data_IF_650876979202
#
_entry.id   IF_650876979202
#
_cell.length_a   1.000
_cell.length_b   1.000
_cell.length_c   1.000
_cell.angle_alpha   90.00
_cell.angle_beta   90.00
_cell.angle_gamma   90.00
#
_symmetry.space_group_name_H-M   'P 1'
#
loop_
_entity.id
_entity.type
_entity.pdbx_description
1 polymer ?
#
# COMPACT_ATOMS: atom_id res chain seq x y z
N UNK A 1 -8.93 15.19 -7.78
CA UNK A 1 -7.89 13.65 -8.28
C UNK A 1 -7.83 12.60 -7.40
N UNK A 2 -8.22 12.71 -6.04
CA UNK A 2 -8.40 11.54 -5.09
C UNK A 2 -9.43 10.40 -5.39
N UNK A 3 -10.46 10.97 -5.28
CA UNK A 3 -11.33 9.87 -5.96
C UNK A 3 -10.91 9.06 -6.98
N UNK A 4 -10.46 9.20 -8.42
CA UNK A 4 -9.79 8.48 -9.07
C UNK A 4 -8.80 7.83 -8.89
N UNK A 5 -7.93 8.07 -8.12
CA UNK A 5 -6.80 7.49 -6.98
C UNK A 5 -7.58 6.25 -6.12
N UNK A 6 -8.64 6.56 -5.27
CA UNK A 6 -8.63 5.79 -4.42
C UNK A 6 -9.71 4.50 -5.23
N UNK A 7 -10.17 5.28 -6.22
CA UNK A 7 -11.15 3.99 -7.01
C UNK A 7 -9.95 3.28 -7.47
N UNK A 8 -8.85 3.71 -8.42
CA UNK A 8 -8.02 2.70 -8.69
C UNK A 8 -7.68 1.94 -7.59
N UNK A 9 -7.34 2.26 -6.74
CA UNK A 9 -6.85 1.21 -5.53
C UNK A 9 -7.92 0.23 -5.24
N UNK A 10 -8.90 0.82 -5.01
CA UNK A 10 -9.91 -0.23 -4.23
C UNK A 10 -10.54 -0.92 -5.51
N UNK A 11 -10.48 -1.04 -6.80
CA UNK A 11 -10.13 -2.01 -7.88
C UNK A 11 -9.38 -2.50 -8.42
N UNK A 12 -8.05 -2.55 -7.65
CA UNK A 12 -6.79 -3.28 -7.77
C UNK A 12 -6.97 -4.41 -6.55
N UNK A 13 -7.47 -3.51 -5.72
CA UNK A 13 -7.98 -4.81 -4.53
C UNK A 13 -8.26 -6.00 -4.94
N UNK A 14 -9.55 -5.58 -5.49
CA UNK A 14 -10.68 -6.91 -5.87
C UNK A 14 -10.02 -7.26 -7.40
N UNK A 15 -9.46 -6.74 -7.48
CA UNK A 15 -8.81 -7.42 -8.97
C UNK A 15 -7.53 -8.27 -8.04
N UNK A 16 -7.20 -8.05 -7.58
CA UNK A 16 -6.10 -8.94 -6.90
C UNK A 16 -6.96 -10.48 -5.80
N UNK A 17 -7.42 -9.83 -5.38
CA UNK A 17 -8.54 -10.83 -4.59
C UNK A 17 -9.19 -11.67 -5.80
N UNK A 18 -9.68 -11.63 -6.48
CA UNK A 18 -10.54 -12.29 -7.57
C UNK A 18 -9.49 -13.67 -8.84
N UNK A 19 -8.57 -12.44 -8.36
CA UNK A 19 -7.07 -13.24 -9.22
C UNK A 19 -6.46 -14.45 -8.52
N UNK A 20 -6.78 -14.55 -7.34
CA UNK A 20 -6.30 -15.10 -6.05
C UNK A 20 -7.18 -16.79 -5.95
N UNK A 21 -8.35 -16.32 -6.07
CA UNK A 21 -9.52 -17.16 -6.13
C UNK A 21 -9.30 -17.85 -7.51
N UNK A 22 -8.97 -17.21 -8.84
CA UNK A 22 -9.24 -17.83 -10.07
C UNK A 22 -7.63 -18.98 -10.57
N UNK A 23 -6.53 -18.67 -9.68
CA UNK A 23 -5.09 -19.07 -9.09
C UNK A 23 -5.86 -20.24 -8.49
N UNK A 24 -6.27 -20.30 -7.54
CA UNK A 24 -6.89 -21.33 -6.71
C UNK A 24 -7.66 -22.48 -7.62
N UNK A 25 -8.83 -22.32 -7.78
CA UNK A 25 -9.45 -22.92 -9.21
C UNK A 25 -8.88 -23.49 -10.06
N UNK A 26 -7.49 -22.84 -10.52
CA UNK A 26 -7.03 -23.43 -11.76
C UNK A 26 -5.67 -24.54 -11.19
N UNK A 27 -5.03 -24.49 -9.65
CA UNK A 27 -4.70 -25.08 -9.01
C UNK A 27 -3.40 -24.95 -9.36
N UNK A 28 -2.95 -23.47 -9.89
CA UNK A 28 -1.33 -23.31 -10.77
C UNK A 28 -0.35 -22.87 -9.73
N UNK A 29 -0.48 -22.88 -8.18
CA UNK A 29 0.05 -22.96 -6.79
C UNK A 29 0.72 -21.31 -6.95
N UNK A 30 0.31 -20.13 -7.98
CA UNK A 30 0.52 -18.92 -7.84
C UNK A 30 -0.06 -18.07 -6.72
N UNK A 31 1.04 -17.46 -6.39
CA UNK A 31 0.17 -16.38 -4.97
C UNK A 31 0.20 -15.34 -5.16
N UNK A 32 -1.06 -14.17 -5.11
CA UNK A 32 -0.94 -12.70 -5.23
C UNK A 32 -1.16 -12.38 -4.24
N UNK A 33 -0.54 -10.95 -3.79
CA UNK A 33 -0.36 -9.75 -3.23
C UNK A 33 -0.85 -8.67 -3.97
N UNK A 34 -1.75 -7.55 -2.77
CA UNK A 34 -2.01 -6.34 -2.61
C UNK A 34 -1.32 -6.06 -1.46
N UNK A 35 -0.17 -5.33 -1.29
CA UNK A 35 0.80 -4.84 -0.74
C UNK A 35 0.75 -3.32 -0.42
N UNK A 36 0.59 -2.98 0.46
CA UNK A 36 -0.02 -1.01 1.18
C UNK A 36 1.35 -1.07 1.51
N UNK A 37 2.16 0.23 1.27
CA UNK A 37 3.45 0.59 1.74
C UNK A 37 3.34 1.21 2.98
N UNK A 38 2.20 1.66 3.11
CA UNK A 38 1.71 3.01 4.81
C UNK A 38 1.78 4.24 3.64
N UNK A 39 2.11 5.23 4.39
CA UNK A 39 2.58 6.41 4.37
C UNK A 39 4.01 7.09 4.17
N UNK A 40 4.70 7.06 2.96
CA UNK A 40 5.95 6.87 3.47
C UNK A 40 6.63 8.26 2.40
N UNK A 41 7.63 8.65 2.88
CA UNK A 41 8.05 10.01 2.27
C UNK A 41 8.70 9.90 1.00
N UNK A 42 8.53 10.52 -0.08
CA UNK A 42 8.42 10.41 -1.17
C UNK A 42 7.91 11.62 -1.79
N UNK A 43 8.27 11.92 -3.04
CA UNK A 43 8.05 13.04 -3.86
C UNK A 43 6.53 12.68 -3.89
N UNK A 44 5.74 12.40 -4.36
CA UNK A 44 4.09 12.03 -4.50
C UNK A 44 3.70 12.24 -2.87
N UNK A 45 4.22 12.63 -1.93
CA UNK A 45 4.03 13.03 -0.60
C UNK A 45 3.90 14.64 -0.26
N UNK A 46 4.82 14.74 -1.21
CA UNK A 46 5.27 16.46 -0.95
C UNK A 46 4.49 17.10 -1.79
N UNK A 47 4.21 16.42 -3.36
CA UNK A 47 3.05 16.61 -3.67
C UNK A 47 1.87 16.89 -3.46
N UNK A 48 1.09 15.94 -2.71
CA UNK A 48 0.14 15.78 -2.33
C UNK A 48 -0.20 17.35 -1.37
N UNK A 49 1.00 17.76 -0.87
CA UNK A 49 1.03 18.95 0.49
C UNK A 49 1.09 19.74 0.04
N UNK A 50 1.28 20.34 -1.44
CA UNK A 50 1.14 21.27 -2.26
C UNK A 50 0.04 21.63 -2.87
N UNK A 51 -0.70 20.51 -3.11
CA UNK A 51 -2.36 20.58 -3.98
C UNK A 51 -3.26 21.43 -2.93
N UNK A 52 -4.00 22.00 -3.79
CA UNK A 52 -5.20 23.19 -3.49
C UNK A 52 -6.28 21.87 -2.51
N UNK A 53 -6.74 22.51 -1.35
CA UNK A 53 -7.59 22.31 -0.47
C UNK A 53 -9.00 21.64 -1.29
N UNK A 54 -9.31 22.09 -2.41
CA UNK A 54 -10.40 22.41 -2.94
C UNK A 54 -10.27 20.87 -4.30
N UNK A 55 -9.49 20.41 -4.31
CA UNK A 55 -8.82 19.09 -5.31
C UNK A 55 -8.36 17.90 -4.55
N UNK A 56 -8.62 18.07 -2.72
CA UNK A 56 -7.88 17.30 -1.95
C UNK A 56 -8.33 16.98 -0.63
N UNK A 57 -9.45 16.17 -0.42
CA UNK A 57 -10.28 16.01 0.67
C UNK A 57 -9.71 15.54 2.28
N UNK A 58 -8.35 14.83 1.95
CA UNK A 58 -7.46 14.35 2.66
C UNK A 58 -6.30 15.16 3.00
N UNK A 59 -6.44 16.58 2.40
CA UNK A 59 -5.09 17.30 2.39
C UNK A 59 -4.74 17.38 4.11
N UNK A 60 -5.55 17.67 4.98
CA UNK A 60 -5.71 17.68 6.06
C UNK A 60 -4.66 16.43 7.12
N UNK A 61 -4.93 15.34 6.46
CA UNK A 61 -4.62 14.18 7.04
C UNK A 61 -2.92 13.91 6.96
N UNK A 62 -2.66 14.10 5.43
CA UNK A 62 -1.19 13.69 5.21
C UNK A 62 -0.64 14.86 5.43
N UNK A 63 -0.71 16.53 6.03
CA UNK A 63 0.02 17.48 5.98
C UNK A 63 -0.05 17.13 7.51
N UNK A 64 -1.16 16.44 8.34
CA UNK A 64 -0.90 16.02 9.64
C UNK A 64 0.36 14.82 10.27
N UNK A 65 0.19 13.61 9.17
CA UNK A 65 1.08 12.99 9.04
C UNK A 65 2.67 13.53 8.73
N UNK A 66 2.74 14.36 8.04
CA UNK A 66 4.08 15.39 8.06
C UNK A 66 4.38 15.83 9.71
N UNK A 67 3.48 16.81 9.62
CA UNK A 67 3.61 17.37 11.02
C UNK A 67 4.29 16.55 12.34
N UNK A 68 3.69 15.59 12.87
CA UNK A 68 4.26 14.47 13.54
C UNK A 68 5.41 13.41 13.33
N UNK A 69 5.88 13.85 11.98
CA UNK A 69 7.09 12.84 11.96
C UNK A 69 6.52 11.50 11.34
N UNK A 70 5.39 10.93 11.13
CA UNK A 70 4.80 9.73 11.07
C UNK A 70 5.02 9.05 9.45
N UNK A 71 5.83 9.50 8.53
CA UNK A 71 6.28 9.44 7.77
C UNK A 71 7.37 8.63 7.91
N UNK A 72 7.23 7.35 7.04
CA UNK A 72 8.68 6.41 7.40
C UNK A 72 9.46 6.56 5.95
N UNK A 73 10.40 6.78 6.42
CA UNK A 73 11.77 6.40 5.26
C UNK A 73 11.36 5.42 4.57
N UNK A 74 11.62 5.99 3.25
CA UNK A 74 11.54 5.26 1.97
C UNK A 74 12.43 3.55 1.75
N UNK A 75 13.75 3.87 2.19
CA UNK A 75 14.85 2.82 2.37
C UNK A 75 14.49 1.83 3.51
N UNK A 76 13.76 2.39 4.29
CA UNK A 76 13.35 1.56 5.76
C UNK A 76 12.22 0.79 5.40
N UNK A 77 11.16 1.57 4.51
CA UNK A 77 9.76 1.05 3.63
C UNK A 77 10.28 -0.46 2.84
N UNK A 78 11.30 -0.14 1.79
CA UNK A 78 12.06 -0.91 1.10
C UNK A 78 12.69 -2.10 1.25
N UNK A 79 13.08 -1.72 2.44
CA UNK A 79 13.92 -3.01 3.40
C UNK A 79 12.97 -3.90 3.68
N UNK A 80 11.90 -3.60 4.26
CA UNK A 80 10.58 -4.43 5.16
C UNK A 80 9.79 -5.07 3.64
N UNK A 81 10.01 -5.01 2.40
CA UNK A 81 9.31 -5.27 1.63
C UNK A 81 10.40 -6.71 0.96
N UNK A 82 11.42 -6.11 0.80
CA UNK A 82 12.27 -6.94 0.12
C UNK A 82 12.54 -8.29 1.55
N UNK A 83 12.67 -7.73 2.72
CA UNK A 83 12.56 -8.94 3.69
C UNK A 83 11.46 -10.03 3.44
N UNK A 84 10.22 -8.88 3.29
CA UNK A 84 8.87 -9.89 3.62
C UNK A 84 8.69 -11.11 1.89
N UNK A 85 9.58 -10.47 0.71
CA UNK A 85 9.53 -10.60 -0.29
C UNK A 85 10.63 -12.29 -0.28
N UNK A 86 11.10 -12.26 0.81
CA UNK A 86 12.29 -13.66 0.79
C UNK A 86 11.61 -14.69 1.61
N UNK A 87 9.95 -14.16 3.04
CA UNK A 87 9.93 -15.18 3.35
C UNK A 87 8.74 -14.82 3.51
N UNK A 88 7.46 -15.20 2.65
CA UNK A 88 6.15 -14.75 2.55
C UNK A 88 5.80 -15.74 2.68
N UNK A 89 4.74 -15.55 3.76
CA UNK A 89 3.56 -16.80 3.55
C UNK A 89 2.45 -17.30 3.24
N UNK A 90 2.55 -18.30 2.86
CA UNK A 90 0.78 -18.84 2.73
C UNK A 90 -0.59 -18.65 3.09
N UNK A 91 -0.24 -18.62 4.36
CA UNK A 91 -1.28 -17.73 5.42
C UNK A 91 -2.05 -16.57 5.31
N UNK A 92 -0.98 -15.60 5.00
CA UNK A 92 -1.66 -14.28 4.68
C UNK A 92 -2.46 -13.65 3.64
N UNK A 93 -3.25 -12.95 4.19
CA UNK A 93 -4.37 -12.62 3.01
C UNK A 93 -3.99 -11.91 1.76
N UNK A 94 -5.12 -11.89 0.63
CA UNK A 94 -4.24 -11.23 -0.55
C UNK A 94 -4.04 -9.84 -0.01
N UNK A 95 -4.96 -8.63 0.45
CA UNK A 95 -4.83 -7.18 0.93
C UNK A 95 -3.97 -7.66 2.04
N UNK A 96 -2.77 -6.94 2.10
CA UNK A 96 -1.60 -6.76 3.29
C UNK A 96 -1.68 -5.26 3.33
N UNK A 97 -0.76 -4.91 4.15
CA UNK A 97 0.25 -3.34 4.96
C UNK A 97 1.09 -4.00 5.26
N UNK A 98 2.16 -3.48 5.10
CA UNK A 98 3.61 -3.31 5.72
C UNK A 98 3.50 -3.02 7.25
N UNK A 99 2.56 -2.06 8.02
CA UNK A 99 2.59 -2.13 9.17
C UNK A 99 1.70 -3.65 10.13
N UNK A 100 1.55 -4.58 8.94
CA UNK A 100 0.91 -5.95 9.25
C UNK A 100 1.66 -6.94 9.43
N UNK A 101 3.30 -6.92 9.01
CA UNK A 101 4.21 -7.70 8.50
C UNK A 101 4.94 -7.87 9.80
N UNK A 102 4.86 -9.01 10.60
CA UNK A 102 6.17 -8.62 11.69
C UNK A 102 7.57 -7.99 11.15
N UNK A 103 8.04 -7.17 11.88
CA UNK A 103 9.46 -6.73 12.03
C UNK A 103 10.97 -7.82 12.20
N UNK A 104 11.50 -7.49 11.24
CA UNK A 104 12.45 -8.20 10.94
C UNK A 104 13.23 -8.90 12.09
#
# INVERSE_FOLDING_TARGET
GWAAYCASKAALNSLSETAQKEQDLRGTGVRIWALAPGVVDTAMQAHIRTAEVAQFSEQAKFTHYYAQGQLQDAGVVAQRIVHWLHHPSAKEPVILRISDLLAP
#
